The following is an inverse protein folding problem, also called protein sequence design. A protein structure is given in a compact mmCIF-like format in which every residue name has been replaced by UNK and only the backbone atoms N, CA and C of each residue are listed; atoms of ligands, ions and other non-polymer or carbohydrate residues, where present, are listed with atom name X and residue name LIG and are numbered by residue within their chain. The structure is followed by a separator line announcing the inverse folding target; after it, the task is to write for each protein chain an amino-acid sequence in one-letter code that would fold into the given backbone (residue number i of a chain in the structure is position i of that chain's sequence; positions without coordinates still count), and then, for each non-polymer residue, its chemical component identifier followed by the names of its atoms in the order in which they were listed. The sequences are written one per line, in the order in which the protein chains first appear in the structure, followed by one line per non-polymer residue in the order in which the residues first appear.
data_IF_354628138789
#
_entry.id   IF_354628138789
#
_cell.length_a   1.000
_cell.length_b   1.000
_cell.length_c   1.000
_cell.angle_alpha   90.00
_cell.angle_beta   90.00
_cell.angle_gamma   90.00
#
_symmetry.space_group_name_H-M   'P 1'
#
loop_
_entity.id
_entity.type
_entity.pdbx_description
1 polymer ?
#
# COMPACT_ATOMS: atom_id res chain seq x y z
N UNK A 1 -5.08 -4.76 -5.62
CA UNK A 1 -5.84 -4.71 -6.98
C UNK A 1 -5.03 -3.87 -7.40
N UNK A 2 -4.76 -2.91 -7.36
CA UNK A 2 -3.65 -1.75 -8.35
C UNK A 2 -2.33 -2.11 -8.51
N UNK A 3 -1.35 -2.91 -7.36
CA UNK A 3 -0.53 -3.86 -8.09
C UNK A 3 -0.39 -4.47 -8.71
N UNK A 4 -1.51 -5.24 -9.00
CA UNK A 4 -1.40 -6.31 -10.17
C UNK A 4 -1.79 -6.12 -11.58
N UNK A 5 -2.52 -4.67 -11.21
CA UNK A 5 -2.90 -3.92 -12.38
C UNK A 5 -1.82 -3.41 -13.03
N UNK A 6 -0.83 -2.66 -12.02
CA UNK A 6 0.55 -2.18 -12.94
C UNK A 6 1.04 -3.50 -12.90
N UNK A 7 1.87 -4.65 -12.62
CA UNK A 7 2.30 -5.34 -13.07
C UNK A 7 1.80 -6.45 -14.32
N UNK A 8 0.28 -5.88 -14.61
CA UNK A 8 0.12 -6.31 -15.90
C UNK A 8 0.04 -5.42 -17.12
N UNK A 9 0.05 -4.51 -16.55
CA UNK A 9 0.51 -3.10 -17.36
C UNK A 9 1.45 -2.95 -17.98
N UNK A 10 2.94 -3.07 -16.78
CA UNK A 10 4.11 -3.42 -17.03
C UNK A 10 4.61 -4.33 -18.14
N UNK A 11 4.07 -5.61 -18.07
CA UNK A 11 4.25 -6.60 -19.06
C UNK A 11 3.97 -6.88 -20.50
N UNK A 12 3.25 -5.64 -21.13
CA UNK A 12 2.95 -5.01 -22.18
C UNK A 12 3.78 -4.00 -22.79
N UNK A 13 4.33 -4.92 -24.03
CA UNK A 13 4.71 -3.42 -24.64
C UNK A 13 3.83 -2.02 -25.20
N UNK A 14 2.84 -2.64 -25.04
CA UNK A 14 1.82 -1.61 -25.59
C UNK A 14 1.04 -0.71 -24.71
N UNK A 15 1.93 -1.07 -23.53
CA UNK A 15 1.39 -0.04 -22.59
C UNK A 15 2.51 0.46 -21.42
N UNK A 16 2.93 1.50 -21.92
CA UNK A 16 4.29 2.08 -21.24
C UNK A 16 3.85 2.76 -19.83
N UNK A 17 4.38 2.46 -18.42
CA UNK A 17 4.20 3.12 -17.52
C UNK A 17 3.92 4.23 -17.29
N UNK A 18 4.21 5.52 -18.68
CA UNK A 18 3.60 6.66 -18.79
C UNK A 18 1.61 6.62 -18.96
N UNK A 19 1.60 5.77 -19.78
CA UNK A 19 0.13 5.38 -20.09
C UNK A 19 -0.83 3.90 -18.78
N UNK A 20 -0.27 3.95 -17.65
CA UNK A 20 -0.67 2.98 -16.73
C UNK A 20 -1.93 3.87 -15.84
N UNK A 21 -1.66 5.22 -15.60
CA UNK A 21 -2.64 6.14 -15.19
C UNK A 21 -3.73 6.62 -15.76
N UNK A 22 -3.71 6.50 -17.46
CA UNK A 22 -4.82 6.38 -18.14
C UNK A 22 -5.81 5.26 -18.61
N UNK A 23 -4.87 4.33 -18.51
CA UNK A 23 -5.82 3.02 -18.27
C UNK A 23 -6.57 2.24 -16.92
N UNK A 24 -6.13 3.03 -16.17
CA UNK A 24 -6.47 2.92 -14.56
C UNK A 24 -7.97 3.72 -14.98
N UNK A 25 -7.63 5.24 -15.09
CA UNK A 25 -8.80 6.14 -15.64
C UNK A 25 -9.93 5.25 -16.29
N UNK A 26 -9.52 4.45 -16.92
CA UNK A 26 -10.97 3.81 -17.94
C UNK A 26 -11.37 2.70 -17.31
N UNK A 27 -10.68 1.55 -16.46
CA UNK A 27 -11.20 0.59 -15.99
C UNK A 27 -12.10 1.31 -14.59
N UNK A 28 -11.59 2.10 -14.03
CA UNK A 28 -12.89 2.83 -13.41
C UNK A 28 -13.93 3.67 -13.84
N UNK A 29 -13.81 4.16 -15.59
CA UNK A 29 -15.06 4.49 -16.16
C UNK A 29 -15.99 2.78 -15.89
N UNK A 30 -15.52 1.58 -16.56
CA UNK A 30 -16.11 0.79 -17.18
C UNK A 30 -16.53 0.27 -15.73
N UNK A 31 -15.99 0.01 -14.24
CA UNK A 31 -16.19 -0.23 -13.02
C UNK A 31 -17.78 0.71 -12.74
N UNK A 32 -17.49 1.84 -12.72
CA UNK A 32 -18.46 2.85 -12.67
C UNK A 32 -19.84 2.38 -12.88
N UNK A 33 -20.03 2.43 -14.59
CA UNK A 33 -21.03 2.02 -15.58
C UNK A 33 -21.31 0.46 -14.54
N UNK A 34 -20.79 -0.64 -14.72
CA UNK A 34 -21.10 -1.76 -14.45
C UNK A 34 -21.84 -2.03 -12.75
N UNK A 35 -21.30 -0.75 -11.69
CA UNK A 35 -21.86 -0.20 -10.49
C UNK A 35 -23.15 0.38 -10.73
N UNK A 36 -23.52 0.93 -11.69
CA UNK A 36 -24.76 1.56 -11.81
C UNK A 36 -25.64 0.72 -12.91
N UNK A 37 -25.10 0.00 -13.20
CA UNK A 37 -26.05 -1.26 -13.87
C UNK A 37 -26.45 -2.15 -13.15
N UNK A 38 -25.70 -2.30 -11.89
CA UNK A 38 -25.94 -3.48 -10.81
C UNK A 38 -27.01 -2.50 -9.67
N UNK A 39 -26.88 -1.26 -9.55
CA UNK A 39 -27.81 -0.57 -9.03
C UNK A 39 -29.28 -1.12 -9.20
N UNK A 40 -29.22 -0.21 -10.55
CA UNK A 40 -30.35 -0.67 -11.40
C UNK A 40 -31.16 -2.02 -10.91
N UNK A 41 -30.31 -3.42 -10.99
CA UNK A 41 -30.54 -4.21 -11.25
C UNK A 41 -31.12 -4.97 -10.07
N UNK A 42 -31.04 -4.11 -8.73
CA UNK A 42 -31.14 -4.70 -7.84
C UNK A 42 -30.63 -5.55 -6.85
N UNK A 43 -29.07 -5.16 -7.78
CA UNK A 43 -28.33 -6.48 -6.82
C UNK A 43 -27.38 -6.50 -5.62
N UNK A 44 -28.25 -5.03 -4.89
CA UNK A 44 -27.67 -5.04 -3.10
C UNK A 44 -28.51 -5.90 -2.69
N UNK A 45 -29.28 -6.66 -3.45
CA UNK A 45 -30.41 -7.75 -2.10
C UNK A 45 -29.07 -9.06 -1.79
N UNK A 46 -28.16 -8.92 -3.16
CA UNK A 46 -27.26 -10.29 -2.68
C UNK A 46 -26.27 -10.40 -1.35
N UNK A 47 -26.45 -8.96 -0.79
CA UNK A 47 -25.77 -8.54 0.59
C UNK A 47 -26.20 -8.98 1.80
N UNK A 48 -27.67 -9.65 1.99
CA UNK A 48 -29.05 -10.10 2.70
C UNK A 48 -28.59 -11.64 2.79
N UNK A 49 -27.56 -12.11 1.98
CA UNK A 49 -27.28 -14.08 1.67
C UNK A 49 -25.97 -13.93 2.14
N UNK A 50 -25.48 -13.12 2.21
CA UNK A 50 -23.84 -12.59 2.88
C UNK A 50 -24.12 -13.21 4.12
N UNK A 51 -23.39 -14.51 4.41
CA UNK A 51 -23.83 -15.06 5.76
C UNK A 51 -22.51 -14.53 6.91
N UNK A 52 -22.17 -14.45 8.09
CA UNK A 52 -21.37 -13.99 9.12
C UNK A 52 -20.35 -14.84 9.35
N UNK A 53 -20.29 -16.28 8.65
CA UNK A 53 -19.41 -17.28 8.37
C UNK A 53 -18.41 -16.63 7.33
N UNK A 54 -18.84 -16.19 6.15
CA UNK A 54 -18.33 -15.12 4.87
C UNK A 54 -17.40 -14.20 5.13
N UNK A 55 -18.27 -13.38 6.12
CA UNK A 55 -17.49 -12.19 6.98
C UNK A 55 -16.14 -12.49 7.80
N UNK A 56 -16.68 -13.78 8.64
CA UNK A 56 -15.33 -13.55 9.47
C UNK A 56 -14.22 -14.52 8.81
N UNK A 57 -14.23 -14.94 7.50
CA UNK A 57 -13.42 -15.51 6.89
C UNK A 57 -12.64 -14.73 5.96
N UNK A 58 -13.76 -13.69 5.41
CA UNK A 58 -12.74 -12.51 4.34
C UNK A 58 -12.19 -11.57 5.38
N UNK A 59 -12.33 -11.09 6.58
CA UNK A 59 -11.60 -10.29 7.95
C UNK A 59 -10.39 -11.02 7.67
N UNK A 60 -10.64 -12.26 8.04
CA UNK A 60 -9.53 -13.13 8.59
C UNK A 60 -8.48 -13.51 7.05
N UNK A 61 -9.26 -13.05 6.04
CA UNK A 61 -7.85 -13.41 4.73
C UNK A 61 -7.33 -12.20 4.43
N UNK A 62 -7.73 -10.62 4.52
CA UNK A 62 -7.42 -9.41 4.85
C UNK A 62 -6.26 -9.26 5.73
N UNK A 63 -6.44 -9.78 7.41
CA UNK A 63 -5.33 -9.47 8.64
C UNK A 63 -4.34 -10.21 7.53
N UNK A 64 -4.65 -11.67 6.94
CA UNK A 64 -3.44 -12.56 6.87
C UNK A 64 -2.55 -11.73 5.96
N UNK A 65 -3.41 -11.27 4.67
CA UNK A 65 -2.54 -10.31 3.64
C UNK A 65 -2.04 -9.31 3.85
N UNK A 66 -1.86 -8.26 5.08
CA UNK A 66 -1.84 -7.16 6.13
C UNK A 66 -0.72 -7.83 6.56
N UNK A 67 -0.83 -8.83 7.29
CA UNK A 67 0.19 -9.34 8.21
C UNK A 67 1.51 -9.76 7.13
N UNK A 68 1.22 -10.21 5.98
CA UNK A 68 2.52 -10.92 5.19
C UNK A 68 2.75 -9.13 4.46
N UNK A 69 2.26 -8.60 4.07
CA UNK A 69 3.00 -7.04 3.25
C UNK A 69 3.71 -6.43 4.26
N UNK A 70 3.24 -6.25 6.26
CA UNK A 70 3.72 -5.92 7.48
C UNK A 70 5.38 -6.44 6.93
N UNK A 71 5.12 -8.24 7.25
CA UNK A 71 6.75 -8.99 7.06
C UNK A 71 7.50 -8.74 5.75
N UNK A 72 7.04 -8.55 4.14
CA UNK A 72 7.70 -8.18 3.48
C UNK A 72 8.43 -6.99 3.60
N UNK A 73 7.68 -5.63 3.99
CA UNK A 73 8.00 -4.38 3.88
C UNK A 73 8.89 -4.55 5.36
N UNK A 74 8.73 -5.47 6.59
CA UNK A 74 10.64 -5.57 7.35
C UNK A 74 11.52 -6.25 6.56
N UNK A 75 11.82 -6.91 6.00
CA UNK A 75 12.40 -8.06 5.15
C UNK A 75 13.16 -6.76 4.30
N UNK A 76 11.85 -5.74 3.60
CA UNK A 76 12.64 -5.33 2.24
C UNK A 76 13.74 -4.07 2.61
N UNK A 77 13.59 -3.62 4.21
CA UNK A 77 14.54 -2.60 4.86
C UNK A 77 16.00 -3.55 4.85
N UNK A 78 16.39 -4.88 4.85
CA UNK A 78 17.77 -5.48 4.26
C UNK A 78 18.25 -5.19 3.74
N UNK A 79 17.27 -4.95 2.30
CA UNK A 79 17.40 -4.84 0.97
C UNK A 79 17.82 -3.97 0.13
N UNK A 80 18.14 -3.60 -0.94
CA UNK A 80 18.72 -2.65 -1.63
C UNK A 80 17.40 -2.65 -2.39
N UNK A 81 16.88 -1.22 -2.46
CA UNK A 81 15.48 -0.92 -3.33
C UNK A 81 16.07 -0.67 -4.76
N UNK A 82 15.55 -1.70 -5.60
CA UNK A 82 16.16 -1.89 -7.09
C UNK A 82 15.92 -0.70 -8.31
N UNK A 83 15.16 0.36 -7.49
CA UNK A 83 15.58 1.56 -8.20
C UNK A 83 16.61 2.34 -7.57
N UNK A 84 17.67 2.32 -7.05
CA UNK A 84 18.63 3.22 -6.20
C UNK A 84 20.07 2.48 -6.70
N UNK A 85 21.01 3.24 -6.56
CA UNK A 85 22.43 3.01 -7.12
C UNK A 85 23.02 2.04 -6.07
N UNK A 86 23.39 1.13 -6.77
CA UNK A 86 23.79 -0.15 -5.58
C UNK A 86 24.92 0.34 -5.03
N UNK A 87 26.01 1.14 -5.50
CA UNK A 87 27.52 1.85 -5.28
C UNK A 87 27.40 3.00 -4.19
N UNK A 88 25.97 3.25 -3.57
CA UNK A 88 26.09 4.14 -2.51
C UNK A 88 26.59 4.00 -0.95
N UNK A 89 27.08 4.82 -0.44
CA UNK A 89 27.46 4.22 1.09
C UNK A 89 26.82 3.84 1.64
N UNK A 90 25.16 4.54 1.59
CA UNK A 90 24.17 4.39 2.26
C UNK A 90 24.02 2.21 2.36
N UNK A 91 24.25 2.02 1.04
CA UNK A 91 23.99 0.52 0.83
C UNK A 91 25.33 -0.20 1.31
N UNK A 92 26.37 0.28 2.35
CA UNK A 92 27.21 -0.90 2.56
C UNK A 92 26.50 -1.80 4.30
N UNK A 93 27.48 -2.36 4.05
CA UNK A 93 26.75 -3.83 4.98
C UNK A 93 26.44 -3.42 6.32
N UNK A 94 26.99 -2.68 6.54
CA UNK A 94 27.09 -2.13 8.26
C UNK A 94 25.80 -0.93 8.27
N UNK A 95 25.33 -0.58 7.05
CA UNK A 95 24.14 0.57 7.11
C UNK A 95 23.08 -0.22 7.27
N UNK A 96 23.42 -1.17 6.10
CA UNK A 96 21.62 -2.00 5.63
C UNK A 96 21.27 -2.75 6.89
N UNK A 97 22.54 -3.09 7.99
CA UNK A 97 22.02 -4.18 8.72
C UNK A 97 21.84 -3.40 9.87
N UNK A 98 22.44 -2.36 10.41
CA UNK A 98 21.83 -1.22 11.26
C UNK A 98 20.26 -0.49 11.22
N UNK A 99 19.82 -0.25 9.64
CA UNK A 99 18.82 0.18 9.27
C UNK A 99 17.77 -1.17 9.19
N UNK A 100 18.08 -1.98 9.13
CA UNK A 100 16.76 -3.14 9.72
C UNK A 100 16.49 -3.40 10.36
N UNK A 101 17.99 -3.63 11.82
CA UNK A 101 17.60 -3.76 13.07
C UNK A 101 17.05 -3.06 13.50
N UNK A 102 17.30 -1.52 13.25
CA UNK A 102 16.24 -0.38 13.65
C UNK A 102 14.67 -0.56 13.14
N UNK A 103 14.55 -0.66 12.13
CA UNK A 103 13.03 -1.25 11.44
C UNK A 103 12.49 -2.23 12.78
N UNK A 104 12.71 -3.51 13.34
CA UNK A 104 12.91 -4.25 13.57
C UNK A 104 12.06 -3.94 15.01
N UNK A 105 12.70 -2.92 15.82
CA UNK A 105 13.05 -1.94 17.09
C UNK A 105 11.44 -1.05 16.84
N UNK A 106 11.39 -0.50 15.49
CA UNK A 106 11.04 0.66 15.78
C UNK A 106 9.28 -0.34 15.45
N UNK A 107 9.65 -1.59 14.39
CA UNK A 107 8.17 -1.99 14.36
C UNK A 107 7.20 -2.78 15.46
N UNK A 108 7.84 -3.19 16.48
CA UNK A 108 7.66 -4.20 17.42
C UNK A 108 7.28 -3.09 18.55
N UNK A 109 8.33 -2.41 18.64
CA UNK A 109 7.91 -1.09 19.39
C UNK A 109 6.48 0.03 19.59
N UNK A 110 6.36 0.11 18.37
CA UNK A 110 4.87 0.65 17.93
C UNK A 110 3.89 -0.41 17.83
N UNK A 111 4.24 -1.31 17.71
CA UNK A 111 3.22 -2.73 17.80
C UNK A 111 2.64 -2.80 19.27
N UNK A 112 3.48 -3.35 19.49
CA UNK A 112 3.48 -3.45 21.20
C UNK A 112 2.95 -1.89 22.33
N UNK A 113 3.39 -1.00 22.15
CA UNK A 113 2.99 0.29 22.46
C UNK A 113 1.55 0.38 22.36
N UNK A 114 1.19 0.31 20.45
CA UNK A 114 -0.11 0.38 20.36
C UNK A 114 -1.39 -0.83 20.96
N UNK A 115 -0.68 -1.70 21.35
CA UNK A 115 -1.81 -2.90 21.59
C UNK A 115 -1.59 -2.34 23.08
N UNK A 116 -0.83 -1.76 23.90
CA UNK A 116 -1.04 -1.54 25.28
C UNK A 116 -1.81 -0.16 25.03
N UNK A 117 -1.67 0.80 24.78
CA UNK A 117 -3.13 1.77 24.49
C UNK A 117 -4.32 1.48 24.23
N UNK A 118 -4.66 0.57 23.67
CA UNK A 118 -5.63 -0.12 23.69
C UNK A 118 -6.56 -0.63 24.64
N UNK A 119 -5.28 -0.99 25.94
CA UNK A 119 -5.93 -1.63 26.85
C UNK A 119 -5.57 -0.30 27.83
N UNK A 120 -5.09 0.56 27.65
CA UNK A 120 -5.80 1.64 28.86
C UNK A 120 -6.29 1.78 29.26
N UNK A 121 -7.53 1.90 28.71
CA UNK A 121 -8.68 1.87 29.63
C UNK A 121 -9.05 1.15 30.81
N UNK A 122 -8.30 -0.45 30.73
CA UNK A 122 -8.44 -1.32 31.84
C UNK A 122 -7.15 -0.92 33.31
N UNK A 123 -6.27 -0.41 32.37
CA UNK A 123 -5.56 -0.02 33.45
C UNK A 123 -5.80 0.90 35.16
N UNK A 124 -5.31 0.53 36.22
CA UNK A 124 -5.80 0.61 37.37
C UNK A 124 -5.14 1.71 38.32
N UNK A 125 -3.86 2.34 37.24
CA UNK A 125 -3.25 3.94 37.38
C UNK A 125 -3.48 4.72 36.05
N UNK A 126 -3.63 5.84 36.42
CA UNK A 126 -3.97 6.79 35.74
C UNK A 126 -5.26 7.85 35.94
N UNK A 127 -5.48 9.31 35.60
CA UNK A 127 -6.19 9.94 36.17
C UNK A 127 -7.72 9.42 34.86
N UNK A 128 -8.70 9.83 34.97
CA UNK A 128 -10.28 9.36 34.20
C UNK A 128 -9.79 9.58 32.92
N UNK A 129 -9.55 10.77 32.79
CA UNK A 129 -9.57 11.85 31.44
C UNK A 129 -7.89 11.20 30.54
N UNK A 130 -7.09 11.54 31.20
CA UNK A 130 -6.11 10.89 30.64
C UNK A 130 -5.87 9.30 29.91
N UNK A 131 -6.23 8.50 31.04
CA UNK A 131 -6.56 7.34 30.37
C UNK A 131 -7.27 6.96 29.12
N UNK A 132 -8.67 7.59 29.17
CA UNK A 132 -9.82 8.30 27.94
C UNK A 132 -9.30 8.79 26.51
N UNK A 133 -8.05 9.47 26.30
CA UNK A 133 -7.04 10.58 25.89
C UNK A 133 -6.49 9.27 25.11
N UNK A 134 -5.24 8.57 25.72
CA UNK A 134 -5.17 7.46 25.81
C UNK A 134 -5.51 6.42 24.99
N UNK A 135 -6.85 6.06 25.22
CA UNK A 135 -7.44 4.83 25.10
C UNK A 135 -8.12 5.23 23.17
N UNK A 136 -8.55 6.12 23.33
CA UNK A 136 -9.29 7.04 22.09
C UNK A 136 -8.34 7.11 20.86
N UNK A 137 -6.94 8.10 21.27
CA UNK A 137 -6.12 8.71 20.32
C UNK A 137 -4.42 7.49 20.56
N UNK A 138 -4.38 6.45 21.00
CA UNK A 138 -3.32 5.63 21.34
C UNK A 138 -2.93 5.52 20.31
N UNK A 139 -3.26 4.62 19.05
CA UNK A 139 -2.73 4.25 17.82
C UNK A 139 -1.63 5.60 17.14
N UNK A 140 -2.80 6.76 16.68
CA UNK A 140 -1.64 8.34 16.35
C UNK A 140 -1.20 8.11 17.41
N UNK A 141 -1.36 8.56 18.37
CA UNK A 141 -0.21 9.37 19.34
C UNK A 141 1.34 8.45 19.61
N UNK A 142 1.07 6.61 19.25
CA UNK A 142 2.62 6.21 18.99
C UNK A 142 2.56 6.55 17.90
N UNK A 143 2.05 6.20 16.77
CA UNK A 143 2.67 6.69 15.91
C UNK A 143 3.48 8.40 15.41
N UNK A 144 3.06 9.32 16.60
CA UNK A 144 3.84 10.60 16.71
C UNK A 144 5.47 10.14 17.72
N UNK A 145 5.02 9.57 18.57
CA UNK A 145 6.09 9.21 19.52
C UNK A 145 7.22 8.03 18.66
N UNK A 146 7.05 7.26 18.12
CA UNK A 146 7.92 6.26 17.67
C UNK A 146 8.16 7.12 15.78
N UNK A 147 7.61 7.75 15.63
CA UNK A 147 7.80 8.86 14.70
C UNK A 147 9.26 9.44 15.10
N UNK A 148 8.99 10.32 16.46
CA UNK A 148 9.77 11.26 16.78
C UNK A 148 10.84 10.81 17.22
N UNK A 149 11.55 9.18 18.14
CA UNK A 149 12.08 8.34 18.13
C UNK A 149 12.95 7.93 16.72
N UNK A 150 11.95 7.43 15.66
CA UNK A 150 13.04 7.35 14.59
C UNK A 150 13.82 8.98 14.19
N UNK A 151 13.54 9.98 14.32
CA UNK A 151 14.47 11.10 14.10
C UNK A 151 15.64 11.74 15.11
N UNK A 152 15.13 11.10 16.43
CA UNK A 152 16.07 11.83 17.16
C UNK A 152 17.87 11.19 17.15
N UNK A 153 18.10 10.04 16.46
CA UNK A 153 20.04 9.58 15.94
C UNK A 153 19.91 11.12 14.68
N UNK A 154 19.29 11.76 14.46
CA UNK A 154 19.88 12.61 13.15
C UNK A 154 20.80 13.70 13.10
N UNK A 155 21.78 13.66 14.50
CA UNK A 155 22.91 14.05 14.32
C UNK A 155 24.35 13.28 13.90
N UNK A 156 24.16 12.25 14.03
CA UNK A 156 25.39 11.19 13.74
C UNK A 156 25.00 10.01 12.25
N UNK A 157 23.53 10.58 11.70
CA UNK A 157 23.27 9.87 10.70
C UNK A 157 23.60 10.37 9.03
N UNK A 158 24.32 10.31 8.31
CA UNK A 158 24.47 11.12 6.65
C UNK A 158 22.84 11.23 6.62
N UNK A 159 23.04 12.83 6.02
CA UNK A 159 21.91 12.62 5.76
C UNK A 159 21.11 12.24 4.43
N UNK A 160 21.81 11.98 3.60
CA UNK A 160 21.90 10.96 2.39
C UNK A 160 21.15 9.67 2.77
N UNK A 161 20.29 9.50 3.50
CA UNK A 161 19.87 8.20 3.53
C UNK A 161 18.46 8.35 3.35
N UNK A 162 17.89 7.13 2.31
CA UNK A 162 16.58 7.29 2.01
C UNK A 162 15.20 6.95 3.23
N UNK A 163 15.36 7.80 4.08
CA UNK A 163 14.59 7.34 5.30
C UNK A 163 13.00 7.30 4.31
N UNK A 164 13.05 7.09 3.10
CA UNK A 164 11.31 7.63 2.97
C UNK A 164 10.81 6.62 1.67
N UNK A 165 9.55 5.96 1.69
CA UNK A 165 9.49 6.16 0.27
C UNK A 165 9.47 7.45 -0.44
N UNK A 166 10.32 7.21 -1.68
CA UNK A 166 10.38 8.15 -2.50
C UNK A 166 9.21 7.90 -3.58
N UNK A 167 7.89 8.98 -3.01
CA UNK A 167 6.60 8.89 -3.55
C UNK A 167 7.36 10.45 -4.53
N UNK A 168 7.35 9.91 -5.96
CA UNK A 168 7.67 11.57 -6.53
C UNK A 168 6.69 12.49 -6.24
N UNK A 169 7.16 13.67 -5.54
CA UNK A 169 5.88 14.77 -5.39
C UNK A 169 4.73 15.30 -6.26
N UNK A 170 3.78 15.05 -6.26
CA UNK A 170 2.58 15.23 -6.94
C UNK A 170 2.44 16.71 -8.09
N UNK A 171 3.72 17.38 -6.88
CA UNK A 171 3.79 19.02 -7.80
C UNK A 171 5.05 19.42 -8.08
N UNK A 172 5.40 18.30 -8.56
CA UNK A 172 7.03 19.07 -9.07
C UNK A 172 6.35 18.71 -10.54
N UNK A 173 7.39 19.29 -11.24
CA UNK A 173 7.14 19.83 -12.64
C UNK A 173 6.57 18.23 -13.69
N UNK A 174 7.81 17.08 -13.06
CA UNK A 174 7.25 16.16 -14.19
C UNK A 174 5.52 15.18 -13.55
N UNK A 175 5.14 15.54 -12.50
CA UNK A 175 3.93 15.34 -12.21
C UNK A 175 2.45 15.85 -12.79
N UNK A 176 3.27 16.89 -13.56
CA UNK A 176 2.10 18.08 -14.52
C UNK A 176 1.67 16.69 -15.74
N UNK A 177 2.62 15.88 -16.42
CA UNK A 177 2.49 15.08 -17.07
C UNK A 177 1.18 13.77 -16.80
N UNK A 178 1.11 13.56 -15.75
CA UNK A 178 0.05 12.78 -14.93
C UNK A 178 -1.56 13.68 -15.51
N UNK A 179 -1.14 14.90 -15.17
CA UNK A 179 -2.91 15.66 -16.11
C UNK A 179 -3.02 15.35 -17.30
N UNK A 180 -2.08 15.18 -17.94
CA UNK A 180 -2.25 14.87 -19.47
C UNK A 180 -2.82 13.74 -19.35
N UNK A 181 -3.42 13.13 -18.93
CA UNK A 181 -3.46 11.50 -19.26
C UNK A 181 -5.12 11.70 -19.75
N UNK A 182 -6.19 12.98 -19.74
CA UNK A 182 -6.88 13.01 -20.63
C UNK A 182 -6.65 13.03 -22.34
N UNK A 183 -5.42 13.03 -22.25
CA UNK A 183 -5.07 13.36 -23.90
C UNK A 183 -4.25 11.59 -24.33
N UNK A 184 -3.90 10.94 -23.57
CA UNK A 184 -3.96 9.59 -23.26
C UNK A 184 -5.24 8.51 -23.54
N UNK A 185 -6.24 9.08 -22.65
CA UNK A 185 -7.68 9.09 -22.97
C UNK A 185 -8.38 8.71 -24.46
N UNK A 186 -8.02 9.31 -24.99
CA UNK A 186 -8.41 9.48 -26.68
C UNK A 186 -7.92 8.71 -27.40
N UNK A 187 -6.23 8.45 -27.35
CA UNK A 187 -5.81 7.76 -28.07
C UNK A 187 -5.33 6.45 -28.09
N UNK A 188 -5.89 5.44 -26.81
CA UNK A 188 -6.46 4.16 -26.47
C UNK A 188 -7.70 4.05 -27.43
N UNK A 189 -7.54 3.44 -28.67
CA UNK A 189 -8.38 2.60 -29.34
C UNK A 189 -9.71 1.77 -28.53
N UNK A 190 -10.76 2.37 -28.35
CA UNK A 190 -12.28 1.71 -27.47
C UNK A 190 -12.22 -0.05 -27.73
N UNK A 191 -11.55 -0.33 -28.72
CA UNK A 191 -11.10 -1.89 -29.68
C UNK A 191 -10.71 -2.64 -29.04
N UNK A 192 -9.25 -1.91 -28.86
CA UNK A 192 -7.94 -2.43 -27.77
C UNK A 192 -8.43 -2.79 -26.27
N UNK A 193 -9.19 -1.68 -25.79
CA UNK A 193 -9.55 -1.41 -24.49
C UNK A 193 -10.57 -2.30 -23.83
N UNK A 194 -11.44 -2.99 -25.14
CA UNK A 194 -12.19 -4.34 -25.19
C UNK A 194 -11.62 -5.76 -25.05
N UNK A 195 -10.56 -5.81 -25.45
CA UNK A 195 -9.39 -6.26 -26.20
C UNK A 195 -9.15 -7.24 -24.77
N UNK A 196 -8.43 -5.76 -23.63
CA UNK A 196 -7.92 -5.88 -22.22
C UNK A 196 -9.17 -6.21 -21.21
N UNK A 197 -9.88 -5.53 -21.35
CA UNK A 197 -10.79 -5.99 -20.59
C UNK A 197 -11.78 -7.48 -20.70
N UNK A 198 -11.97 -7.95 -21.82
CA UNK A 198 -11.97 -9.43 -22.08
C UNK A 198 -10.97 -10.37 -21.46
N UNK A 199 -9.78 -9.95 -21.91
CA UNK A 199 -8.84 -10.90 -21.44
C UNK A 199 -8.21 -10.63 -20.11
N UNK A 200 -8.51 -9.38 -19.08
CA UNK A 200 -8.83 -9.19 -17.53
C UNK A 200 -9.42 -10.23 -17.00
N UNK A 201 -10.94 -10.01 -17.32
CA UNK A 201 -12.29 -11.08 -16.87
C UNK A 201 -12.36 -12.35 -17.19
N UNK A 202 -11.54 -12.87 -18.01
CA UNK A 202 -11.25 -14.27 -18.46
C UNK A 202 -10.30 -15.05 -17.35
N UNK A 203 -10.66 -15.71 -16.58
CA UNK A 203 -9.81 -16.16 -15.33
C UNK A 203 -8.54 -16.95 -16.08
N UNK A 204 -7.31 -16.19 -15.17
CA UNK A 204 -5.87 -16.57 -15.87
C UNK A 204 -5.64 -18.27 -15.41
N UNK A 205 -5.64 -18.11 -16.83
CA UNK A 205 -4.85 -19.68 -16.89
C UNK A 205 -2.69 -19.32 -16.78
N UNK A 206 -2.55 -18.49 -15.29
CA UNK A 206 -1.48 -18.52 -14.94
C UNK A 206 -0.19 -19.56 -15.25
N UNK A 207 0.20 -19.47 -16.00
CA UNK A 207 1.11 -20.07 -16.40
C UNK A 207 2.56 -20.74 -14.92
N UNK A 208 2.21 -21.67 -14.12
CA UNK A 208 2.43 -21.64 -13.06
C UNK A 208 4.40 -21.34 -13.78
N UNK A 209 4.92 -20.24 -12.83
CA UNK A 209 6.84 -20.74 -12.97
C UNK A 209 7.27 -22.14 -12.14
N UNK A 210 7.78 -22.47 -13.24
CA UNK A 210 7.94 -24.13 -13.42
C UNK A 210 9.49 -24.17 -11.94
N UNK A 211 9.51 -24.86 -10.75
CA UNK A 211 10.52 -24.79 -9.98
C UNK A 211 11.61 -26.04 -10.87
#
# INVERSE_FOLDING_TARGET
MYTFMHSFAKDRPDLDSKLFLAWAGWVCVWASLLLFLLAILGACSIINRFTRIAGELFGLLIALSFMQQAIRGLIDEFRIPNRENPKAIEYSLAWRFSNGMFAIVLSFGLLLTALGSRMARSWRYGTGWLRGFIADHGVPLMVLIWTGVSYMPSGSVPKVIPRRLSSTNPWSSGAYENWTVIKGFLSLPILYLLSILRDFWRPLNVPRPSV
#
